data_IF_909529530887
#
_entry.id   IF_909529530887
#
_cell.length_a   1.000
_cell.length_b   1.000
_cell.length_c   1.000
_cell.angle_alpha   90.00
_cell.angle_beta   90.00
_cell.angle_gamma   90.00
#
_symmetry.space_group_name_H-M   'P 1'
#
loop_
_entity.id
_entity.type
_entity.pdbx_description
1 polymer ?
#
# COMPACT_ATOMS: atom_id res chain seq x y z
N UNK A 1 4.51 5.85 7.07
CA UNK A 1 4.54 7.20 6.67
C UNK A 1 5.21 6.79 4.69
N UNK A 2 4.32 7.78 3.93
CA UNK A 2 5.05 7.82 2.43
C UNK A 2 5.93 9.26 2.44
N UNK A 3 6.65 8.80 1.21
CA UNK A 3 7.38 9.91 0.88
C UNK A 3 7.29 10.19 -0.70
N UNK A 4 6.64 10.78 -1.30
CA UNK A 4 6.98 10.85 -2.74
C UNK A 4 7.24 12.11 -3.68
N UNK A 5 7.68 12.02 -4.70
CA UNK A 5 7.54 12.89 -5.59
C UNK A 5 8.81 13.00 -6.69
N UNK A 6 9.12 13.91 -7.05
CA UNK A 6 10.19 13.87 -8.23
C UNK A 6 11.49 14.13 -7.27
N UNK A 7 12.30 13.40 -6.74
CA UNK A 7 13.90 12.93 -5.89
C UNK A 7 15.06 13.56 -6.62
N UNK A 8 15.02 13.46 -7.79
CA UNK A 8 15.77 13.63 -8.88
C UNK A 8 17.10 12.44 -8.53
N UNK A 9 16.74 11.33 -8.38
CA UNK A 9 17.35 10.62 -7.53
C UNK A 9 18.00 9.25 -8.35
N UNK A 10 18.56 9.82 -9.81
CA UNK A 10 19.79 8.74 -10.78
C UNK A 10 19.67 9.60 -11.54
N UNK A 11 20.33 8.76 -12.61
CA UNK A 11 21.47 9.35 -13.38
C UNK A 11 22.46 10.40 -12.65
N UNK A 12 22.44 11.78 -13.82
CA UNK A 12 23.54 12.67 -13.59
C UNK A 12 23.05 13.13 -12.04
N UNK A 13 22.02 13.26 -11.65
CA UNK A 13 21.68 14.11 -10.70
C UNK A 13 22.05 13.71 -9.12
N UNK A 14 22.06 12.30 -9.55
CA UNK A 14 22.27 11.47 -8.25
C UNK A 14 22.84 10.18 -8.44
N UNK A 15 24.26 10.15 -8.32
CA UNK A 15 25.60 8.51 -8.63
C UNK A 15 24.52 7.89 -7.80
N UNK A 16 24.97 6.81 -8.01
CA UNK A 16 24.88 5.35 -7.59
C UNK A 16 24.91 5.02 -6.13
N UNK A 17 26.51 5.77 -6.34
CA UNK A 17 27.43 5.86 -4.93
C UNK A 17 26.90 6.54 -3.61
N UNK A 18 26.43 7.97 -4.18
CA UNK A 18 25.73 8.49 -3.09
C UNK A 18 24.08 8.02 -3.12
N UNK A 19 23.60 7.33 -4.02
CA UNK A 19 21.97 7.10 -3.46
C UNK A 19 22.08 6.01 -2.61
N UNK A 20 23.18 4.83 -2.60
CA UNK A 20 23.54 4.03 -1.60
C UNK A 20 24.08 4.47 0.01
N UNK A 21 24.86 5.57 0.31
CA UNK A 21 25.14 6.34 1.22
C UNK A 21 24.06 6.79 1.73
N UNK A 22 22.87 7.27 1.48
CA UNK A 22 21.65 7.77 1.93
C UNK A 22 21.09 7.35 2.90
N UNK A 23 20.67 7.52 4.23
CA UNK A 23 19.76 7.90 5.34
C UNK A 23 18.52 6.47 4.84
N UNK A 24 17.46 7.17 4.36
CA UNK A 24 16.69 7.31 3.22
C UNK A 24 16.65 5.74 2.41
N UNK A 25 18.08 5.48 2.23
CA UNK A 25 18.75 3.98 1.20
C UNK A 25 19.07 3.09 2.30
N UNK A 26 20.10 3.13 3.25
CA UNK A 26 20.56 2.51 3.78
C UNK A 26 19.82 2.00 5.44
N UNK A 27 18.74 2.67 5.54
CA UNK A 27 17.88 2.48 7.05
C UNK A 27 16.99 1.13 6.32
N UNK A 28 16.56 0.12 7.11
CA UNK A 28 15.85 -0.98 7.02
C UNK A 28 14.50 -0.42 7.38
N UNK A 29 14.27 0.58 7.86
CA UNK A 29 13.06 0.93 8.02
C UNK A 29 11.95 1.99 6.69
N UNK A 30 13.17 1.97 5.79
CA UNK A 30 12.98 2.72 4.31
C UNK A 30 12.84 1.91 3.35
N UNK A 31 11.57 1.65 2.61
CA UNK A 31 11.43 0.83 1.44
C UNK A 31 11.00 1.37 0.25
N UNK A 32 11.93 1.62 -0.89
CA UNK A 32 11.67 2.07 -1.96
C UNK A 32 10.69 1.01 -2.73
N UNK A 33 9.63 1.80 -3.36
CA UNK A 33 8.66 1.19 -4.13
C UNK A 33 8.92 1.36 -5.01
N UNK A 34 9.84 2.47 -6.06
CA UNK A 34 10.27 2.40 -7.23
C UNK A 34 11.20 2.25 -7.19
N UNK A 35 11.92 0.95 -8.03
CA UNK A 35 13.02 0.21 -8.14
C UNK A 35 14.18 1.33 -8.87
N UNK A 36 15.26 1.29 -8.84
CA UNK A 36 16.32 2.41 -9.34
C UNK A 36 16.17 1.55 -11.14
N UNK A 37 15.93 0.55 -11.43
CA UNK A 37 15.76 0.36 -12.96
C UNK A 37 14.71 0.74 -13.54
N UNK A 38 13.60 1.50 -13.09
CA UNK A 38 12.15 2.16 -13.34
C UNK A 38 12.94 3.50 -14.13
N UNK A 39 11.90 3.29 -15.61
CA UNK A 39 12.11 4.99 -16.39
C UNK A 39 10.51 5.25 -15.55
N UNK A 40 11.30 6.60 -15.04
CA UNK A 40 10.07 8.03 -14.54
C UNK A 40 10.10 8.92 -15.44
N UNK A 41 10.76 9.25 -16.74
CA UNK A 41 10.87 10.39 -17.38
C UNK A 41 10.41 9.60 -19.48
N UNK A 42 9.76 10.75 -19.39
CA UNK A 42 8.52 10.66 -20.82
C UNK A 42 10.09 10.71 -22.24
N UNK A 43 10.83 10.92 -21.80
CA UNK A 43 11.58 11.33 -23.34
C UNK A 43 12.34 9.71 -23.75
N UNK A 44 12.57 9.88 -24.87
CA UNK A 44 13.10 8.06 -25.14
C UNK A 44 14.29 8.47 -25.05
N UNK A 45 14.97 9.41 -24.87
CA UNK A 45 16.57 9.74 -24.83
C UNK A 45 17.05 9.57 -23.25
N UNK A 46 16.45 9.57 -22.44
CA UNK A 46 16.86 9.06 -21.26
C UNK A 46 16.14 8.25 -20.36
N UNK A 47 16.80 7.40 -19.41
CA UNK A 47 16.37 6.86 -18.79
C UNK A 47 16.57 6.27 -17.38
N UNK A 48 15.68 7.22 -16.54
CA UNK A 48 15.96 7.43 -14.82
C UNK A 48 15.49 7.63 -14.25
N UNK A 49 15.14 6.82 -12.89
CA UNK A 49 14.72 6.70 -12.04
C UNK A 49 14.12 8.03 -10.92
N UNK A 50 14.33 9.46 -11.50
CA UNK A 50 13.79 10.49 -10.61
C UNK A 50 12.87 10.56 -9.80
N UNK A 51 11.29 10.03 -10.10
CA UNK A 51 10.60 9.81 -9.11
C UNK A 51 10.58 9.04 -8.27
N UNK A 52 10.51 8.83 -6.96
CA UNK A 52 10.41 7.97 -6.04
C UNK A 52 9.06 7.72 -5.09
N UNK A 53 8.93 6.62 -4.71
CA UNK A 53 7.77 6.21 -3.56
C UNK A 53 8.62 5.45 -2.45
N UNK A 54 9.02 6.18 -1.33
CA UNK A 54 9.66 5.64 0.27
C UNK A 54 8.47 5.46 0.87
N UNK A 55 8.41 3.82 1.19
CA UNK A 55 7.46 3.75 2.06
C UNK A 55 7.97 3.52 3.86
N UNK A 56 7.71 4.49 5.01
CA UNK A 56 8.38 4.17 5.87
C UNK A 56 7.70 3.20 7.26
N UNK A 57 8.58 2.44 8.02
CA UNK A 57 7.95 1.47 8.13
C UNK A 57 7.39 0.24 8.02
N UNK A 58 7.24 -0.80 9.10
CA UNK A 58 6.75 -2.17 8.65
C UNK A 58 5.26 -2.20 8.14
N UNK A 59 4.47 -1.18 8.77
CA UNK A 59 2.85 -1.15 8.37
C UNK A 59 2.86 -0.46 7.56
N UNK A 60 3.37 0.32 6.77
CA UNK A 60 3.27 1.01 5.75
C UNK A 60 3.93 -0.10 4.87
N UNK A 61 4.75 -0.47 4.44
CA UNK A 61 5.20 -1.83 3.84
C UNK A 61 4.06 -2.99 3.66
N UNK A 62 3.62 -3.34 4.73
CA UNK A 62 2.93 -4.25 4.51
C UNK A 62 1.50 -4.42 4.10
N UNK A 63 1.50 -3.13 3.96
CA UNK A 63 0.11 -2.71 2.87
C UNK A 63 -0.23 -2.18 1.35
N UNK A 64 1.60 -2.12 0.75
CA UNK A 64 1.55 -2.50 0.12
C UNK A 64 1.55 -3.19 -0.88
N UNK A 65 0.67 -3.10 -2.08
CA UNK A 65 0.06 -4.11 -3.08
C UNK A 65 0.89 -3.69 -4.34
N UNK A 66 1.03 -3.21 -4.57
CA UNK A 66 1.57 -2.73 -6.42
C UNK A 66 2.37 -1.21 -6.22
N UNK A 67 3.46 -0.73 -7.29
CA UNK A 67 3.80 0.42 -7.01
C UNK A 67 4.32 0.47 -8.88
N UNK A 68 4.38 1.32 -9.60
CA UNK A 68 4.48 1.47 -10.89
C UNK A 68 5.08 3.15 -10.98
N UNK A 69 5.51 3.28 -12.03
CA UNK A 69 6.00 4.65 -13.04
C UNK A 69 4.64 4.75 -14.05
N UNK A 70 3.49 5.27 -14.11
CA UNK A 70 2.34 5.38 -14.83
C UNK A 70 2.97 5.73 -16.75
N UNK A 71 3.42 4.60 -17.28
CA UNK A 71 3.64 5.56 -19.14
C UNK A 71 2.42 5.60 -19.83
N UNK A 72 1.83 7.09 -19.15
CA UNK A 72 0.92 7.63 -19.91
C UNK A 72 0.68 7.90 -21.44
N UNK A 73 1.94 8.09 -21.80
CA UNK A 73 1.85 8.36 -23.35
C UNK A 73 1.78 7.01 -24.17
N UNK A 74 1.89 6.13 -23.70
CA UNK A 74 1.78 4.25 -24.28
C UNK A 74 0.00 4.39 -24.04
N UNK A 75 -0.33 4.41 -22.85
CA UNK A 75 -1.79 3.89 -22.53
C UNK A 75 -2.58 5.04 -23.25
N UNK A 76 -2.32 5.69 -23.31
CA UNK A 76 -3.39 7.32 -24.09
C UNK A 76 -2.78 7.30 -25.70
N UNK A 77 -1.55 6.55 -25.91
CA UNK A 77 -1.12 6.25 -27.41
C UNK A 77 -1.05 7.94 -27.98
N UNK A 78 0.08 8.91 -27.01
CA UNK A 78 0.12 10.26 -27.53
C UNK A 78 1.67 9.70 -27.96
N UNK A 79 2.05 10.64 -29.11
CA UNK A 79 3.46 10.97 -29.42
C UNK A 79 3.91 11.28 -28.32
N UNK A 80 5.21 11.50 -28.49
CA UNK A 80 6.50 12.14 -27.54
C UNK A 80 6.31 13.71 -27.48
N UNK A 81 6.25 14.23 -28.32
CA UNK A 81 5.63 15.75 -28.53
C UNK A 81 4.49 15.83 -27.78
N UNK A 82 3.54 15.55 -27.75
CA UNK A 82 2.33 15.79 -27.24
C UNK A 82 2.29 14.95 -25.69
N UNK A 83 2.63 14.53 -25.15
CA UNK A 83 3.32 13.74 -23.84
C UNK A 83 4.44 14.96 -23.18
N UNK A 84 5.32 15.61 -24.17
CA UNK A 84 6.26 16.55 -23.24
C UNK A 84 5.00 17.70 -23.41
N UNK A 85 4.37 18.12 -23.99
CA UNK A 85 3.69 19.06 -23.61
C UNK A 85 2.48 18.67 -21.97
N UNK A 86 2.25 17.61 -22.03
CA UNK A 86 1.78 17.98 -20.58
C UNK A 86 2.64 17.33 -19.38
N UNK A 87 3.81 17.14 -19.70
CA UNK A 87 5.40 16.49 -18.82
C UNK A 87 6.37 15.91 -19.23
N UNK A 88 7.24 15.98 -18.67
CA UNK A 88 8.42 15.00 -19.27
C UNK A 88 8.86 13.92 -17.65
N UNK A 89 7.44 13.85 -17.03
CA UNK A 89 8.36 12.73 -15.91
C UNK A 89 6.67 12.31 -16.41
N UNK A 90 6.53 10.64 -15.99
CA UNK A 90 5.58 9.91 -15.36
C UNK A 90 5.35 9.95 -14.44
N UNK A 91 3.88 9.85 -13.97
CA UNK A 91 3.25 9.67 -12.43
C UNK A 91 4.01 8.80 -11.84
N UNK A 92 4.66 8.53 -10.33
CA UNK A 92 4.61 7.14 -9.80
C UNK A 92 3.59 7.20 -8.93
N UNK A 93 3.07 5.75 -8.72
CA UNK A 93 1.79 5.39 -8.15
C UNK A 93 2.00 4.11 -7.26
N UNK A 94 1.47 4.00 -6.27
CA UNK A 94 0.88 3.03 -5.26
C UNK A 94 -0.07 2.77 -5.00
N UNK A 95 -0.48 1.07 -5.33
CA UNK A 95 -1.70 1.08 -4.38
C UNK A 95 -1.61 0.45 -3.24
N UNK A 96 -2.51 0.84 -2.04
CA UNK A 96 -2.21 -0.12 -0.72
C UNK A 96 -3.39 -1.07 -0.72
N UNK A 97 -3.58 -2.04 -0.20
CA UNK A 97 -4.47 -2.57 0.69
C UNK A 97 -4.63 -2.43 1.90
N UNK A 98 -5.69 -1.58 2.07
CA UNK A 98 -5.64 -1.32 3.23
C UNK A 98 -7.29 -2.86 4.07
N UNK A 99 -6.39 -4.11 4.20
CA UNK A 99 -7.48 -4.98 5.14
C UNK A 99 -8.56 -4.64 5.58
N UNK A 100 -9.79 -4.98 5.37
CA UNK A 100 -10.71 -4.99 5.88
C UNK A 100 -11.24 -5.50 7.50
N UNK A 101 -10.14 -4.62 8.32
CA UNK A 101 -10.56 -5.09 10.10
C UNK A 101 -11.94 -4.52 10.45
N UNK A 102 -12.92 -3.20 9.14
CA UNK A 102 -14.27 -3.30 9.38
C UNK A 102 -15.42 -4.57 8.77
N UNK A 103 -14.38 -5.84 8.45
CA UNK A 103 -15.12 -7.04 8.57
C UNK A 103 -15.42 -8.10 9.15
N UNK A 104 -14.55 -7.52 10.79
CA UNK A 104 -15.15 -8.52 11.71
C UNK A 104 -16.12 -8.12 12.48
N UNK A 105 -17.43 -7.89 11.73
CA UNK A 105 -19.08 -8.28 12.61
C UNK A 105 -18.96 -9.62 12.45
N UNK A 106 -19.00 -10.74 13.28
CA UNK A 106 -19.16 -11.77 13.36
C UNK A 106 -20.80 -11.46 13.44
N UNK A 107 -21.50 -12.24 12.50
CA UNK A 107 -22.82 -11.93 12.52
C UNK A 107 -23.01 -12.87 13.93
N UNK A 108 -23.72 -12.52 14.55
CA UNK A 108 -23.72 -12.89 16.69
C UNK A 108 -24.85 -14.40 15.50
N UNK A 109 -24.13 -15.46 15.88
CA UNK A 109 -24.96 -16.60 15.43
C UNK A 109 -25.90 -16.65 16.06
N UNK A 110 -27.26 -16.75 15.39
CA UNK A 110 -28.46 -17.48 16.01
C UNK A 110 -28.53 -18.21 16.89
N UNK A 111 -27.63 -19.11 16.88
CA UNK A 111 -27.51 -19.72 17.84
C UNK A 111 -27.09 -18.93 19.72
N UNK A 112 -26.65 -18.05 19.62
CA UNK A 112 -26.28 -17.21 20.51
C UNK A 112 -27.36 -16.23 21.24
N UNK A 113 -28.08 -16.52 20.70
CA UNK A 113 -29.23 -15.54 20.77
C UNK A 113 -30.84 -16.24 21.70
N UNK A 114 -30.26 -17.82 21.29
CA UNK A 114 -31.50 -18.92 21.71
C UNK A 114 -30.56 -19.30 23.31
N UNK A 115 -29.33 -19.04 23.99
CA UNK A 115 -29.14 -19.64 24.83
C UNK A 115 -29.62 -18.98 26.45
N UNK A 116 -30.25 -17.60 26.33
CA UNK A 116 -30.99 -17.28 27.62
C UNK A 116 -32.69 -18.05 27.38
N UNK A 117 -33.12 -18.09 26.88
CA UNK A 117 -34.38 -18.44 26.65
C UNK A 117 -34.64 -19.64 26.92
N UNK A 118 -33.07 -21.08 26.90
CA UNK A 118 -34.06 -22.48 27.22
C UNK A 118 -33.64 -22.41 29.28
N UNK A 119 -32.98 -21.28 29.59
CA UNK A 119 -33.08 -21.10 31.34
C UNK A 119 -33.96 -20.80 31.59
N UNK A 120 -35.35 -20.61 30.99
CA UNK A 120 -36.82 -19.91 31.37
C UNK A 120 -37.78 -21.23 31.45
N UNK A 121 -37.39 -22.57 31.01
CA UNK A 121 -38.66 -23.43 30.72
C UNK A 121 -37.86 -24.45 31.39
N UNK A 122 -36.99 -23.86 32.59
CA UNK A 122 -36.82 -25.27 33.42
C UNK A 122 -37.90 -24.97 34.69
N UNK A 123 -39.03 -26.12 35.05
CA UNK A 123 -39.62 -25.78 36.10
C UNK A 123 -38.72 -25.55 37.78
N UNK A 124 -39.03 -25.15 38.63
CA UNK A 124 -37.95 -25.31 39.98
C UNK A 124 -38.26 -26.71 40.32
N UNK A 125 -37.56 -27.47 40.79
CA UNK A 125 -36.84 -28.56 41.04
C UNK A 125 -37.27 -28.28 42.85
N UNK A 126 -38.56 -29.15 42.97
CA UNK A 126 -39.37 -28.64 44.13
C UNK A 126 -38.79 -29.24 45.30
N UNK A 127 -38.49 -29.45 46.62
CA UNK A 127 -37.46 -30.18 47.16
C UNK A 127 -38.06 -31.04 47.75
N UNK A 128 -37.27 -32.60 48.24
CA UNK A 128 -38.38 -33.75 48.26
C UNK A 128 -38.87 -33.20 50.11
N UNK A 129 -40.10 -34.04 50.04
CA UNK A 129 -40.73 -33.95 50.90
C UNK A 129 -40.69 -35.25 52.28
N UNK A 130 -39.92 -34.33 53.28
CA UNK A 130 -39.58 -35.60 54.20
C UNK A 130 -40.36 -36.49 55.14
N UNK A 131 -40.71 -37.24 55.25
CA UNK A 131 -41.80 -38.43 56.40
C UNK A 131 -40.72 -39.54 56.94
#
# INVERSE_FOLDING_TARGET
>A
MILLGDFNADCGSLTKKRLNELVLRTQADFYWAIADEKDTTVRATTHCAYDRIVLHGERCRSLQHRAAAFDFPSVFQLTEEEALNISDHYPVEVELELNRAAHQIQPLSLATLLLPSLLLVLPPLLPPSWA
#
